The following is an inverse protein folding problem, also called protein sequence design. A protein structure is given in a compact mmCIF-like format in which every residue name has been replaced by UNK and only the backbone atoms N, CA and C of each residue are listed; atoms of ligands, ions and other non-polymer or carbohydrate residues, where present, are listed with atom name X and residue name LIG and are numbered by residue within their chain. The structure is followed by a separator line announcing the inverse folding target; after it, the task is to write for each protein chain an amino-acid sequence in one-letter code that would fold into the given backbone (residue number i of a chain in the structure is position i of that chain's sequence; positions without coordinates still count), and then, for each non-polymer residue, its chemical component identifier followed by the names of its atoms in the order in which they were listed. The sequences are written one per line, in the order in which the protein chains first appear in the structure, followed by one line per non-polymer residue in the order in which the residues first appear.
data_IF_398773323414
#
_entry.id   IF_398773323414
#
_cell.length_a   1.000
_cell.length_b   1.000
_cell.length_c   1.000
_cell.angle_alpha   90.00
_cell.angle_beta   90.00
_cell.angle_gamma   90.00
#
_symmetry.space_group_name_H-M   'P 1'
#
loop_
_entity.id
_entity.type
_entity.pdbx_description
1 polymer ?
#
# COMPACT_ATOMS: atom_id res chain seq x y z
N UNK A 1 5.42 14.41 4.36
CA UNK A 1 6.00 13.57 4.74
C UNK A 1 7.09 12.10 3.91
N UNK A 2 8.03 12.22 4.04
CA UNK A 2 8.89 12.30 2.81
C UNK A 2 8.97 10.33 2.76
N UNK A 3 8.41 9.62 1.76
CA UNK A 3 7.83 8.01 2.05
C UNK A 3 9.88 7.23 1.18
N UNK A 4 10.10 6.35 2.02
CA UNK A 4 11.29 6.32 1.91
C UNK A 4 10.94 4.81 1.50
N UNK A 5 11.91 4.13 0.08
CA UNK A 5 10.78 2.62 -0.30
C UNK A 5 11.91 1.54 0.73
N UNK A 6 11.08 0.76 1.17
CA UNK A 6 11.81 -0.39 2.42
C UNK A 6 12.71 -0.89 1.53
N UNK A 7 14.37 -1.44 1.75
CA UNK A 7 15.38 -1.95 1.00
C UNK A 7 15.19 -3.34 0.45
N UNK A 8 14.05 -3.93 1.70
CA UNK A 8 14.08 -5.25 0.97
C UNK A 8 12.26 -5.58 1.01
N UNK A 9 11.32 -5.57 -0.10
CA UNK A 9 10.11 -5.75 -0.29
C UNK A 9 9.65 -6.94 -0.59
N UNK A 10 10.43 -7.79 -1.13
CA UNK A 10 10.36 -8.76 -0.94
C UNK A 10 10.43 -9.91 0.51
N UNK A 11 10.94 -9.54 1.20
CA UNK A 11 11.14 -10.16 2.79
C UNK A 11 9.86 -9.27 3.83
N UNK A 12 9.23 -8.49 3.50
CA UNK A 12 8.20 -7.88 3.88
C UNK A 12 7.18 -8.69 3.56
N UNK A 13 6.90 -9.12 2.53
CA UNK A 13 5.50 -9.62 1.50
C UNK A 13 5.82 -10.88 2.36
N UNK A 14 6.82 -12.18 2.35
CA UNK A 14 7.40 -12.57 2.93
C UNK A 14 6.92 -13.54 4.68
N UNK A 15 6.97 -12.13 5.20
CA UNK A 15 7.25 -12.02 6.52
C UNK A 15 5.46 -11.91 6.84
N UNK A 16 4.88 -10.97 6.07
CA UNK A 16 3.66 -10.57 5.76
C UNK A 16 2.40 -12.17 5.86
N UNK A 17 3.01 -13.11 5.00
CA UNK A 17 2.57 -14.28 4.60
C UNK A 17 2.67 -15.27 5.36
N UNK A 18 3.55 -15.57 6.80
CA UNK A 18 4.05 -16.41 7.17
C UNK A 18 3.08 -15.81 8.75
N UNK A 19 2.66 -15.14 8.24
CA UNK A 19 1.77 -14.29 9.86
C UNK A 19 0.49 -15.81 10.10
N UNK A 20 -0.02 -15.93 10.92
CA UNK A 20 -1.38 -16.71 11.76
C UNK A 20 -2.59 -15.57 11.91
N UNK A 21 -2.81 -14.62 10.77
CA UNK A 21 -4.14 -14.21 10.87
C UNK A 21 -5.11 -14.10 11.89
N UNK A 22 -5.26 -15.96 11.95
CA UNK A 22 -6.45 -16.00 12.67
C UNK A 22 -5.96 -15.88 14.49
N UNK A 23 -5.21 -15.59 15.03
CA UNK A 23 -4.69 -15.29 15.97
C UNK A 23 -4.35 -13.59 16.51
N UNK A 24 -3.93 -13.10 15.37
CA UNK A 24 -3.86 -10.96 15.59
C UNK A 24 -4.83 -10.68 15.18
N UNK A 25 -5.79 -10.86 14.69
CA UNK A 25 -6.95 -10.15 14.25
C UNK A 25 -6.78 -9.45 12.98
N UNK A 26 -7.83 -9.02 11.94
CA UNK A 26 -7.66 -8.63 10.53
C UNK A 26 -8.29 -7.30 11.15
N UNK A 27 -7.96 -6.24 11.60
CA UNK A 27 -8.24 -4.42 11.69
C UNK A 27 -9.38 -4.59 10.35
N UNK A 28 -10.55 -4.01 10.53
CA UNK A 28 -11.35 -3.85 9.64
C UNK A 28 -12.22 -2.15 9.39
N UNK A 29 -11.58 -1.67 8.50
CA UNK A 29 -12.43 -0.21 8.53
C UNK A 29 -13.33 -0.55 7.66
N UNK A 30 -14.63 0.11 7.82
CA UNK A 30 -15.79 0.57 7.06
C UNK A 30 -15.93 2.00 7.08
N UNK A 31 -15.14 2.31 5.77
CA UNK A 31 -15.62 4.32 5.39
C UNK A 31 -17.09 4.12 4.65
N UNK A 32 -18.08 4.43 5.31
CA UNK A 32 -19.56 4.90 4.56
C UNK A 32 -19.23 6.27 3.73
N UNK A 33 -18.75 5.63 2.51
CA UNK A 33 -18.57 6.74 1.46
C UNK A 33 -19.65 6.26 0.16
N UNK A 34 -20.33 7.11 -0.35
CA UNK A 34 -20.81 7.19 -1.63
C UNK A 34 -20.60 7.20 -2.16
N UNK A 35 -19.71 5.84 -3.02
CA UNK A 35 -19.20 5.21 -4.24
C UNK A 35 -19.42 5.17 -5.58
N UNK A 36 -21.16 5.99 -5.70
CA UNK A 36 -21.87 5.83 -6.92
C UNK A 36 -21.66 6.86 -7.78
N UNK A 37 -20.91 8.13 -7.33
CA UNK A 37 -20.44 9.37 -8.07
C UNK A 37 -19.07 9.02 -8.40
N UNK A 38 -18.32 9.59 -9.13
CA UNK A 38 -16.65 9.80 -9.68
C UNK A 38 -16.12 10.74 -8.14
N UNK A 39 -15.33 10.22 -7.47
CA UNK A 39 -14.83 10.90 -6.17
C UNK A 39 -14.08 12.40 -6.64
N UNK A 40 -14.96 13.63 -5.88
CA UNK A 40 -14.26 14.61 -6.31
C UNK A 40 -12.45 14.88 -6.08
N UNK A 41 -12.23 15.47 -7.37
CA UNK A 41 -11.07 15.83 -7.34
C UNK A 41 -10.53 16.44 -5.89
N UNK A 42 -9.39 16.17 -5.61
CA UNK A 42 -8.81 16.86 -4.64
C UNK A 42 -7.97 18.06 -5.30
N UNK A 43 -8.43 19.04 -4.49
CA UNK A 43 -7.50 20.44 -4.58
C UNK A 43 -6.58 20.91 -3.64
N UNK A 44 -6.85 20.15 -2.74
CA UNK A 44 -5.31 20.29 -1.59
C UNK A 44 -3.82 20.68 -2.12
N UNK A 45 -2.95 20.98 -2.22
CA UNK A 45 -1.62 20.83 -2.82
C UNK A 45 -1.14 20.15 -2.02
N UNK A 46 -0.90 19.73 -0.30
CA UNK A 46 -0.65 18.91 0.25
C UNK A 46 -1.39 17.63 -0.32
N UNK A 47 -2.56 17.73 -0.28
CA UNK A 47 -2.93 15.93 -1.06
C UNK A 47 -2.64 15.49 -2.23
N UNK A 48 -2.69 16.78 -2.79
CA UNK A 48 -1.94 16.59 -4.59
C UNK A 48 -0.08 15.70 -4.51
N UNK A 49 0.53 16.62 -3.57
CA UNK A 49 1.96 16.17 -2.84
C UNK A 49 2.21 14.85 -2.29
N UNK A 50 1.30 14.72 -2.02
CA UNK A 50 1.45 13.05 -0.79
C UNK A 50 1.09 12.32 -2.02
N UNK A 51 0.33 12.47 -2.65
CA UNK A 51 -0.49 11.67 -3.67
C UNK A 51 0.12 10.97 -5.08
N UNK A 52 1.12 11.90 -5.02
CA UNK A 52 2.06 11.67 -6.03
C UNK A 52 3.38 11.17 -5.63
N UNK A 53 3.94 11.20 -3.84
CA UNK A 53 4.80 10.20 -3.28
C UNK A 53 4.59 8.95 -3.52
N UNK A 54 3.08 8.71 -2.75
CA UNK A 54 2.45 7.34 -3.13
C UNK A 54 2.91 6.34 -4.13
N UNK A 55 2.36 7.42 -5.27
CA UNK A 55 2.51 6.73 -6.49
C UNK A 55 3.38 6.34 -7.10
N UNK A 56 5.01 7.02 -6.63
CA UNK A 56 6.43 6.97 -6.94
C UNK A 56 6.35 5.35 -6.15
N UNK A 57 6.40 5.50 -5.27
CA UNK A 57 6.33 4.23 -4.18
C UNK A 57 5.79 3.04 -4.19
N UNK A 58 4.38 3.00 -4.94
CA UNK A 58 4.09 2.10 -5.74
C UNK A 58 4.38 1.53 -6.89
N UNK A 59 4.81 2.33 -7.42
CA UNK A 59 5.56 2.03 -9.01
C UNK A 59 6.51 0.91 -9.04
N UNK A 60 7.62 1.93 -8.00
CA UNK A 60 8.52 1.24 -7.29
C UNK A 60 8.35 -0.30 -6.75
N UNK A 61 7.48 -0.37 -5.51
CA UNK A 61 7.41 -1.83 -5.30
C UNK A 61 7.22 -2.49 -6.59
N UNK A 62 6.21 -2.37 -7.18
CA UNK A 62 5.57 -2.91 -8.53
C UNK A 62 6.51 -3.61 -9.73
N UNK A 63 7.78 -2.53 -9.49
CA UNK A 63 8.83 -2.86 -10.80
C UNK A 63 9.37 -3.86 -9.85
N UNK A 64 9.89 -4.19 -8.35
CA UNK A 64 10.50 -4.88 -7.28
C UNK A 64 10.11 -5.76 -7.30
N UNK A 65 8.71 -6.37 -6.64
CA UNK A 65 7.96 -7.29 -6.84
C UNK A 65 7.79 -8.26 -7.94
N UNK A 66 7.40 -7.89 -9.28
CA UNK A 66 6.87 -8.21 -10.20
C UNK A 66 6.96 -7.52 -11.36
N UNK A 67 8.13 -7.16 -11.98
CA UNK A 67 8.12 -5.95 -12.79
C UNK A 67 7.55 -6.63 -14.45
N UNK A 68 7.50 -8.13 -14.59
CA UNK A 68 6.55 -8.29 -15.99
C UNK A 68 4.88 -8.66 -15.83
N UNK A 69 4.40 -7.97 -14.50
CA UNK A 69 3.03 -8.42 -14.21
C UNK A 69 2.18 -7.71 -15.31
N UNK A 70 0.82 -8.46 -15.79
CA UNK A 70 0.18 -7.13 -16.14
C UNK A 70 -0.72 -6.19 -15.23
N UNK A 71 -0.82 -4.62 -15.93
CA UNK A 71 -1.28 -3.79 -14.93
C UNK A 71 -2.47 -4.10 -14.22
N UNK A 72 -3.66 -5.15 -14.72
CA UNK A 72 -4.95 -6.00 -14.09
C UNK A 72 -4.74 -6.80 -13.12
N UNK A 73 -3.66 -6.97 -13.24
CA UNK A 73 -3.45 -8.55 -11.95
C UNK A 73 -3.33 -7.95 -10.68
N UNK A 74 -4.59 -8.46 -10.39
CA UNK A 74 -5.01 -7.84 -8.99
C UNK A 74 -4.26 -8.69 -7.89
N UNK A 75 -3.65 -9.52 -8.05
CA UNK A 75 -2.89 -10.50 -7.01
C UNK A 75 -1.43 -9.69 -7.09
N UNK A 76 -0.42 -9.44 -7.92
CA UNK A 76 0.38 -7.93 -8.06
C UNK A 76 -0.32 -7.54 -7.35
N UNK A 77 -1.38 -6.47 -7.71
CA UNK A 77 -1.61 -5.07 -6.63
C UNK A 77 -2.10 -5.46 -5.26
N UNK A 78 -2.16 -6.53 -5.01
CA UNK A 78 -2.75 -7.15 -3.63
C UNK A 78 -0.66 -7.03 -2.79
N UNK A 79 0.16 -8.01 -3.52
CA UNK A 79 0.86 -7.90 -2.43
C UNK A 79 2.03 -6.86 -2.54
N UNK A 80 1.98 -5.06 -3.64
CA UNK A 80 2.35 -4.33 -3.74
C UNK A 80 1.73 -3.09 -2.36
N UNK A 81 -0.10 -3.36 -2.17
CA UNK A 81 -0.41 -2.82 -0.99
C UNK A 81 -0.11 -3.26 0.14
N UNK A 82 -0.14 -4.82 0.26
CA UNK A 82 0.64 -5.28 1.45
C UNK A 82 2.15 -4.69 1.80
N UNK A 83 2.86 -4.48 1.50
CA UNK A 83 4.36 -4.14 1.18
C UNK A 83 4.14 -2.56 1.50
N UNK A 84 3.52 -1.82 0.91
CA UNK A 84 2.95 -0.24 1.75
C UNK A 84 2.63 -0.56 2.77
N UNK A 85 1.20 -1.01 2.62
CA UNK A 85 0.93 -1.34 4.13
C UNK A 85 1.76 -1.36 5.34
N UNK A 86 2.27 -2.73 5.61
CA UNK A 86 3.57 -2.56 6.37
C UNK A 86 4.73 -2.08 6.77
N UNK A 87 5.11 -1.90 5.45
CA UNK A 87 5.94 -0.91 5.49
C UNK A 87 6.15 0.54 6.40
N UNK A 88 5.24 1.26 5.69
CA UNK A 88 4.56 2.36 6.43
C UNK A 88 3.56 3.14 6.75
N UNK A 89 2.60 1.83 7.19
CA UNK A 89 1.16 2.78 7.79
C UNK A 89 0.91 1.37 9.09
N UNK A 90 1.88 0.36 9.72
CA UNK A 90 1.98 -0.27 11.02
C UNK A 90 2.33 0.12 11.82
N UNK A 91 1.28 -0.06 12.92
CA UNK A 91 2.11 0.67 14.36
C UNK A 91 3.16 0.85 15.03
N UNK A 92 3.74 -0.27 14.67
CA UNK A 92 5.70 -0.59 14.89
C UNK A 92 6.51 0.85 14.26
N UNK A 93 5.66 1.31 13.36
CA UNK A 93 6.33 2.10 13.09
C UNK A 93 6.46 3.97 13.12
N UNK A 94 5.19 4.59 14.62
CA UNK A 94 5.06 5.46 14.78
C UNK A 94 5.60 4.66 16.37
N UNK A 95 6.80 5.07 16.64
CA UNK A 95 7.46 5.28 18.03
C UNK A 95 8.48 6.54 17.75
#
# INVERSE_FOLDING_TARGET
MSYTPHPDPAGVLSDNQQRALEREGIPMFLALEDLTGPPAPAKDGKVLSEGAELDRLLGHYARSLAPDAADGDLGQLSSVLTVLARAHFDEEGRA
#
